data_IF_346368822383
#
_entry.id   IF_346368822383
#
_cell.length_a   1.000
_cell.length_b   1.000
_cell.length_c   1.000
_cell.angle_alpha   90.00
_cell.angle_beta   90.00
_cell.angle_gamma   90.00
#
_symmetry.space_group_name_H-M   'P 1'
#
loop_
_entity.id
_entity.type
_entity.pdbx_description
1 polymer ?
#
# COMPACT_ATOMS: atom_id res chain seq x y z
N UNK A 1 -59.12 34.16 -25.63
CA UNK A 1 -58.50 35.28 -25.45
C UNK A 1 -57.29 35.33 -24.62
N UNK A 2 -55.96 35.24 -24.65
CA UNK A 2 -55.55 35.21 -26.06
C UNK A 2 -54.09 34.71 -26.43
N UNK A 3 -53.39 33.92 -26.99
CA UNK A 3 -52.67 34.05 -28.23
C UNK A 3 -51.32 34.50 -27.39
N UNK A 4 -50.13 33.55 -27.38
CA UNK A 4 -49.35 32.90 -28.61
C UNK A 4 -48.29 33.77 -28.42
N UNK A 5 -47.04 33.27 -28.14
CA UNK A 5 -45.63 33.47 -28.56
C UNK A 5 -44.78 31.99 -28.55
N UNK A 6 -44.63 31.77 -30.08
CA UNK A 6 -43.95 30.26 -30.01
C UNK A 6 -43.10 30.89 -31.64
N UNK A 7 -41.98 31.35 -30.75
CA UNK A 7 -40.79 32.22 -32.06
C UNK A 7 -39.98 30.83 -32.54
N UNK A 8 -40.22 30.17 -33.77
CA UNK A 8 -39.28 28.87 -34.64
C UNK A 8 -38.06 29.56 -34.84
N UNK A 9 -36.74 29.16 -34.33
CA UNK A 9 -35.56 29.21 -34.78
C UNK A 9 -35.46 28.04 -35.41
N UNK A 10 -35.00 28.66 -36.79
CA UNK A 10 -34.72 27.65 -38.11
C UNK A 10 -33.29 26.82 -37.82
N UNK A 11 -33.15 25.44 -37.98
CA UNK A 11 -32.00 24.79 -38.28
C UNK A 11 -31.71 25.23 -39.46
N UNK A 12 -30.17 25.71 -39.81
CA UNK A 12 -29.14 26.13 -40.97
C UNK A 12 -28.59 24.61 -40.70
N UNK A 13 -28.75 23.45 -42.15
CA UNK A 13 -27.50 22.45 -42.35
C UNK A 13 -26.41 23.00 -42.65
N UNK A 14 -25.32 23.45 -42.28
CA UNK A 14 -23.69 23.75 -42.54
C UNK A 14 -23.07 22.30 -42.65
N UNK A 15 -22.82 21.79 -44.08
CA UNK A 15 -21.87 20.60 -44.94
C UNK A 15 -20.56 21.48 -44.46
N UNK A 16 -20.24 21.58 -42.97
CA UNK A 16 -18.72 22.08 -43.17
C UNK A 16 -17.84 20.74 -42.74
N UNK A 17 -17.03 20.00 -43.73
CA UNK A 17 -16.22 19.35 -43.87
C UNK A 17 -14.92 20.49 -43.01
N UNK A 18 -14.76 19.68 -41.62
CA UNK A 18 -13.64 20.28 -41.03
C UNK A 18 -12.26 20.24 -41.92
N UNK A 19 -11.54 20.94 -42.76
CA UNK A 19 -10.13 21.22 -43.02
C UNK A 19 -9.40 20.63 -42.43
N UNK A 20 -8.92 19.29 -41.88
CA UNK A 20 -7.69 19.30 -40.89
C UNK A 20 -6.32 20.28 -41.57
N UNK A 21 -6.45 20.75 -39.96
CA UNK A 21 -5.67 22.12 -39.63
C UNK A 21 -4.19 21.10 -39.39
N UNK A 22 -3.33 21.31 -40.24
CA UNK A 22 -1.67 20.46 -39.95
C UNK A 22 -1.69 21.24 -38.49
N UNK A 23 -0.90 20.05 -37.25
CA UNK A 23 -0.85 21.04 -36.55
C UNK A 23 0.53 22.00 -36.97
N UNK A 24 0.58 23.27 -35.82
CA UNK A 24 1.78 23.68 -36.15
C UNK A 24 3.33 23.01 -35.54
N UNK A 25 3.96 23.76 -36.66
CA UNK A 25 5.33 22.52 -36.72
C UNK A 25 6.16 22.68 -35.43
N UNK A 26 5.63 21.98 -34.06
CA UNK A 26 6.00 22.08 -33.09
C UNK A 26 7.98 22.01 -33.04
N UNK A 27 8.52 23.21 -32.64
CA UNK A 27 9.56 23.24 -32.79
C UNK A 27 10.54 22.55 -32.36
N UNK A 28 11.34 21.94 -32.99
CA UNK A 28 11.94 21.10 -32.09
C UNK A 28 13.08 21.03 -31.15
N UNK A 29 13.16 20.42 -29.88
CA UNK A 29 13.62 20.71 -28.73
C UNK A 29 15.07 20.99 -29.06
N UNK A 30 15.48 22.17 -28.15
CA UNK A 30 16.96 22.23 -28.94
C UNK A 30 17.94 21.24 -27.57
N UNK A 31 18.99 20.82 -28.57
CA UNK A 31 19.47 19.96 -28.51
C UNK A 31 20.32 20.43 -26.92
N UNK A 32 20.25 18.87 -25.89
CA UNK A 32 20.97 19.29 -24.55
C UNK A 32 22.02 19.54 -24.40
N UNK A 33 22.31 20.75 -24.06
CA UNK A 33 23.41 21.42 -23.31
C UNK A 33 24.67 20.27 -22.75
N UNK A 34 25.02 19.42 -23.03
CA UNK A 34 26.33 18.72 -22.24
C UNK A 34 26.77 19.53 -21.55
N UNK A 35 26.96 19.67 -19.96
CA UNK A 35 28.18 20.30 -18.99
C UNK A 35 29.34 20.13 -19.74
N UNK A 36 29.99 20.94 -19.89
CA UNK A 36 31.54 20.79 -19.66
C UNK A 36 32.10 19.84 -18.66
N UNK A 37 32.87 18.75 -18.91
CA UNK A 37 33.50 17.92 -17.81
C UNK A 37 34.26 18.89 -16.99
N UNK A 38 33.64 18.69 -15.71
CA UNK A 38 34.13 19.61 -14.85
C UNK A 38 35.73 18.99 -14.16
N UNK A 39 36.61 19.77 -13.86
CA UNK A 39 37.88 19.15 -14.16
C UNK A 39 38.25 18.48 -12.64
N UNK A 40 38.22 17.13 -12.46
CA UNK A 40 38.93 16.47 -11.65
C UNK A 40 39.49 17.14 -10.75
N UNK A 41 39.34 17.62 -9.29
CA UNK A 41 39.89 17.53 -8.39
C UNK A 41 41.03 16.44 -7.82
N UNK A 42 42.31 16.80 -7.68
CA UNK A 42 43.22 15.88 -7.23
C UNK A 42 43.15 15.52 -6.14
N UNK A 43 43.50 14.02 -6.07
CA UNK A 43 43.13 13.53 -4.61
C UNK A 43 43.80 14.16 -3.31
N UNK A 44 43.25 14.21 -2.55
CA UNK A 44 43.68 14.79 -1.01
C UNK A 44 44.78 13.82 -0.49
N UNK A 45 45.75 14.15 -0.45
CA UNK A 45 47.07 13.14 -0.02
C UNK A 45 46.53 13.21 2.04
N UNK A 46 45.70 12.23 2.13
CA UNK A 46 45.54 12.18 3.41
C UNK A 46 47.10 12.00 4.31
N UNK A 47 47.06 13.14 5.27
CA UNK A 47 48.80 13.54 5.99
C UNK A 47 48.66 11.86 6.54
N UNK A 48 49.29 10.86 7.22
CA UNK A 48 49.33 9.91 8.40
C UNK A 48 48.97 10.49 9.81
N UNK A 49 47.94 10.95 10.77
CA UNK A 49 48.16 10.40 11.94
C UNK A 49 49.30 10.16 12.56
N UNK A 50 49.46 11.28 13.17
CA UNK A 50 50.55 11.23 14.48
C UNK A 50 50.32 10.01 15.50
N UNK A 51 50.83 8.56 15.61
CA UNK A 51 50.70 7.57 16.46
C UNK A 51 50.84 8.54 17.88
N UNK A 52 49.96 7.26 19.00
CA UNK A 52 49.56 7.79 19.94
C UNK A 52 50.63 6.96 20.50
N UNK A 53 51.23 7.46 21.40
CA UNK A 53 51.92 6.23 22.24
C UNK A 53 51.23 5.04 23.24
N UNK A 54 51.43 3.78 22.90
CA UNK A 54 50.76 2.65 23.39
C UNK A 54 50.60 2.55 24.80
N UNK A 55 49.57 3.41 25.71
CA UNK A 55 49.90 2.95 27.21
C UNK A 55 49.96 1.12 27.62
N UNK A 56 50.46 0.90 28.66
CA UNK A 56 50.94 -0.51 28.60
C UNK A 56 49.17 -1.29 29.11
N UNK A 57 48.66 -2.54 28.48
CA UNK A 57 47.64 -2.76 29.35
C UNK A 57 48.11 -3.65 30.31
N UNK A 58 47.74 -2.78 31.63
CA UNK A 58 47.40 -3.65 32.56
C UNK A 58 45.82 -4.45 32.64
N UNK A 59 46.32 -5.60 32.19
CA UNK A 59 45.16 -7.03 32.38
C UNK A 59 44.76 -7.43 33.79
N UNK A 60 43.61 -6.30 34.44
CA UNK A 60 43.12 -6.50 35.51
C UNK A 60 42.42 -7.70 35.37
N UNK A 61 42.38 -9.22 35.99
CA UNK A 61 40.92 -10.25 35.93
C UNK A 61 40.17 -9.35 36.73
N UNK A 62 39.17 -9.04 35.77
CA UNK A 62 37.59 -9.38 35.99
C UNK A 62 37.78 -10.77 36.92
N UNK A 63 37.13 -10.32 38.43
CA UNK A 63 36.46 -11.64 38.67
C UNK A 63 34.63 -12.22 38.19
N UNK A 64 35.25 -13.53 37.41
CA UNK A 64 33.98 -14.37 36.63
C UNK A 64 32.53 -14.09 37.90
N UNK A 65 31.28 -13.43 37.83
CA UNK A 65 30.47 -13.67 38.53
C UNK A 65 30.41 -14.78 38.40
N UNK A 66 29.70 -15.44 40.36
CA UNK A 66 29.15 -17.02 40.22
C UNK A 66 27.85 -17.31 39.74
N UNK A 67 27.75 -18.47 38.98
CA UNK A 67 26.47 -18.70 38.59
C UNK A 67 25.56 -18.06 39.81
N UNK A 68 24.36 -17.21 39.17
CA UNK A 68 23.45 -17.04 39.68
C UNK A 68 22.15 -18.38 40.07
N UNK A 69 21.65 -18.93 40.74
CA UNK A 69 21.42 -20.29 41.05
C UNK A 69 20.11 -19.61 40.44
N UNK A 70 19.30 -20.60 39.34
CA UNK A 70 18.11 -20.68 38.66
C UNK A 70 17.06 -20.64 39.89
N UNK A 71 16.17 -19.51 39.31
CA UNK A 71 14.66 -19.68 40.22
C UNK A 71 13.90 -20.79 40.45
N UNK A 72 13.77 -21.29 41.42
CA UNK A 72 12.69 -22.32 41.96
C UNK A 72 11.39 -22.23 41.62
N UNK A 73 11.25 -22.67 39.98
CA UNK A 73 9.65 -22.38 40.06
C UNK A 73 8.92 -23.39 40.54
N UNK A 74 8.47 -23.32 42.06
CA UNK A 74 7.32 -24.02 42.04
C UNK A 74 5.82 -24.20 41.13
N UNK A 75 5.33 -25.48 40.78
CA UNK A 75 4.44 -25.66 39.97
C UNK A 75 3.34 -25.51 40.74
N UNK A 76 2.15 -23.62 40.57
CA UNK A 76 1.01 -23.52 40.36
C UNK A 76 0.07 -24.38 40.02
N UNK A 77 -0.94 -25.70 40.88
CA UNK A 77 -1.37 -26.16 40.17
C UNK A 77 -2.99 -25.29 39.62
N UNK A 78 -3.09 -25.02 38.43
CA UNK A 78 -4.34 -24.61 38.12
C UNK A 78 -5.60 -25.45 38.08
N UNK A 79 -6.60 -25.30 39.00
CA UNK A 79 -7.85 -26.03 38.90
C UNK A 79 -8.09 -26.21 37.82
N UNK A 80 -8.22 -27.71 37.56
CA UNK A 80 -9.46 -28.02 36.52
C UNK A 80 -10.94 -28.04 36.73
N UNK A 81 -12.21 -27.53 36.24
CA UNK A 81 -13.54 -28.00 36.10
C UNK A 81 -14.08 -26.94 35.25
N UNK A 82 -15.36 -27.86 34.81
CA UNK A 82 -15.58 -28.55 33.65
C UNK A 82 -16.32 -28.01 32.60
N UNK A 83 -16.22 -29.27 31.45
CA UNK A 83 -17.50 -28.88 30.35
C UNK A 83 -18.58 -28.89 30.10
N UNK A 84 -19.36 -28.25 29.20
CA UNK A 84 -20.44 -28.33 29.05
C UNK A 84 -20.95 -27.89 27.60
N UNK A 85 -20.80 -29.02 26.37
CA UNK A 85 -22.24 -29.22 26.00
C UNK A 85 -22.94 -28.57 25.27
N UNK A 86 -23.12 -28.67 23.65
CA UNK A 86 -23.82 -29.05 23.10
C UNK A 86 -24.55 -27.78 22.12
N UNK A 87 -24.71 -28.26 20.70
CA UNK A 87 -25.39 -28.08 19.49
C UNK A 87 -26.39 -26.74 19.93
N UNK A 88 -26.35 -25.83 18.50
CA UNK A 88 -27.72 -26.16 17.14
C UNK A 88 -27.27 -25.22 16.19
N UNK A 89 -27.39 -26.19 15.05
CA UNK A 89 -27.36 -25.66 13.63
C UNK A 89 -28.69 -26.58 13.16
N UNK A 90 -30.13 -26.03 12.64
CA UNK A 90 -29.56 -25.48 11.59
C UNK A 90 -31.15 -24.41 11.14
N UNK A 91 -31.30 -23.48 10.09
CA UNK A 91 -31.72 -23.39 9.48
C UNK A 91 -31.60 -22.01 7.70
N UNK A 92 -31.67 -22.43 7.00
CA UNK A 92 -31.60 -21.10 6.37
C UNK A 92 -33.03 -20.65 5.61
N UNK A 93 -33.34 -19.39 5.34
CA UNK A 93 -34.79 -19.42 5.21
C UNK A 93 -34.43 -18.60 3.32
N UNK A 94 -35.32 -19.27 2.57
CA UNK A 94 -35.57 -18.75 0.88
C UNK A 94 -36.24 -17.60 0.52
N UNK A 95 -35.61 -16.86 -0.61
CA UNK A 95 -36.31 -16.56 -1.69
C UNK A 95 -37.16 -15.25 -0.75
N UNK A 96 -37.27 -14.16 -2.32
CA UNK A 96 -37.43 -14.57 -3.61
C UNK A 96 -36.82 -13.30 -4.63
N UNK A 97 -36.58 -13.74 -5.86
CA UNK A 97 -36.20 -12.92 -6.75
C UNK A 97 -36.72 -11.74 -7.42
N UNK A 98 -35.71 -11.26 -8.09
CA UNK A 98 -36.35 -9.98 -8.68
C UNK A 98 -35.64 -10.08 -10.20
N UNK A 99 -36.75 -10.40 -11.54
CA UNK A 99 -36.02 -9.94 -12.84
C UNK A 99 -35.85 -8.89 -12.93
N UNK A 100 -34.52 -8.53 -13.75
CA UNK A 100 -34.73 -7.19 -14.52
C UNK A 100 -33.50 -7.53 -15.55
N UNK A 101 -34.54 -7.53 -16.98
CA UNK A 101 -34.26 -7.85 -18.42
C UNK A 101 -33.59 -6.77 -18.72
N UNK A 102 -32.55 -6.32 -19.57
CA UNK A 102 -31.91 -5.22 -20.00
C UNK A 102 -30.87 -5.89 -20.91
N UNK A 103 -31.01 -6.40 -22.15
CA UNK A 103 -29.91 -6.25 -23.12
C UNK A 103 -29.61 -5.43 -23.86
N UNK A 104 -28.56 -5.04 -24.35
CA UNK A 104 -27.85 -4.30 -25.30
C UNK A 104 -26.53 -4.84 -25.29
N UNK A 105 -26.16 -5.23 -26.72
CA UNK A 105 -24.94 -5.34 -27.90
C UNK A 105 -23.80 -5.06 -26.75
N UNK A 106 -22.61 -6.04 -27.37
CA UNK A 106 -21.72 -6.51 -28.65
C UNK A 106 -20.77 -5.18 -28.75
N UNK A 107 -19.40 -5.85 -28.43
CA UNK A 107 -17.89 -5.42 -29.10
C UNK A 107 -17.27 -6.59 -28.25
N UNK A 108 -16.58 -7.56 -29.11
CA UNK A 108 -16.07 -8.04 -28.64
C UNK A 108 -14.39 -8.08 -28.56
N UNK A 109 -14.23 -8.15 -27.21
CA UNK A 109 -12.38 -8.42 -27.10
C UNK A 109 -12.29 -9.25 -26.01
N UNK A 110 -11.63 -10.14 -25.86
CA UNK A 110 -10.81 -11.47 -25.38
C UNK A 110 -11.28 -11.54 -23.72
N UNK A 111 -12.84 -11.76 -22.94
CA UNK A 111 -13.33 -11.82 -22.18
C UNK A 111 -12.57 -13.03 -21.15
N UNK A 112 -11.10 -12.65 -20.92
CA UNK A 112 -10.38 -12.84 -19.33
C UNK A 112 -10.49 -12.28 -18.08
N UNK A 113 -11.82 -11.60 -18.50
CA UNK A 113 -12.04 -9.90 -17.91
C UNK A 113 -12.92 -10.30 -16.65
N UNK A 114 -13.55 -11.76 -15.82
CA UNK A 114 -15.17 -11.41 -14.89
C UNK A 114 -14.87 -12.86 -14.41
N UNK A 115 -13.39 -13.14 -13.89
CA UNK A 115 -13.12 -14.02 -12.83
C UNK A 115 -13.71 -13.75 -11.67
N UNK A 116 -14.04 -13.46 -11.05
CA UNK A 116 -15.36 -12.30 -9.91
C UNK A 116 -13.75 -12.30 -8.84
N UNK A 117 -13.41 -11.23 -8.43
CA UNK A 117 -12.49 -10.91 -7.76
C UNK A 117 -12.96 -10.98 -6.21
N UNK A 118 -12.14 -12.30 -5.74
CA UNK A 118 -12.65 -12.31 -4.35
C UNK A 118 -11.74 -11.78 -3.10
N UNK A 119 -11.91 -11.67 -1.81
CA UNK A 119 -10.76 -11.06 -0.97
C UNK A 119 -10.07 -11.99 -0.59
N UNK A 120 -9.31 -12.16 -0.70
CA UNK A 120 -8.15 -13.44 0.11
C UNK A 120 -8.09 -13.25 1.46
N UNK A 121 -8.54 -13.60 2.24
CA UNK A 121 -8.66 -14.21 3.78
C UNK A 121 -7.49 -14.06 4.37
N UNK A 122 -7.08 -12.96 5.45
CA UNK A 122 -5.89 -11.99 5.97
C UNK A 122 -6.16 -13.34 7.42
N UNK A 123 -5.34 -13.58 8.17
CA UNK A 123 -4.89 -14.27 9.33
C UNK A 123 -4.85 -12.33 10.11
N UNK A 124 -4.68 -13.19 11.68
CA UNK A 124 -5.04 -11.94 12.95
C UNK A 124 -3.38 -11.13 12.97
N UNK A 125 -2.28 -11.78 12.04
CA UNK A 125 -1.12 -10.94 12.66
C UNK A 125 -0.51 -10.73 10.71
N UNK A 126 -1.57 -11.20 10.05
CA UNK A 126 -1.04 -10.52 8.41
C UNK A 126 -0.16 -9.43 8.48
N UNK A 127 -1.18 -8.49 8.60
CA UNK A 127 -0.50 -6.74 8.39
C UNK A 127 -0.17 -6.34 9.46
N UNK A 128 1.37 -5.66 8.98
CA UNK A 128 2.11 -5.02 10.40
C UNK A 128 2.67 -3.82 9.37
N UNK A 129 3.36 -3.05 10.53
CA UNK A 129 3.72 -2.07 10.01
C UNK A 129 5.37 -1.90 9.00
N UNK A 130 4.98 -1.38 8.24
CA UNK A 130 6.44 -1.12 7.07
C UNK A 130 6.93 -0.12 7.15
N UNK A 131 8.52 0.29 7.93
CA UNK A 131 8.96 1.47 8.49
C UNK A 131 10.21 1.49 8.52
N UNK A 132 11.12 1.25 6.88
CA UNK A 132 12.70 1.18 6.87
C UNK A 132 13.13 2.05 7.33
N UNK A 133 12.80 3.70 7.31
CA UNK A 133 13.41 4.57 7.64
C UNK A 133 12.79 5.20 8.82
N UNK A 134 12.34 4.28 10.20
CA UNK A 134 11.85 4.57 11.27
C UNK A 134 11.48 6.28 11.20
N UNK A 135 10.30 6.07 10.74
CA UNK A 135 9.66 7.46 10.14
C UNK A 135 8.13 7.63 11.02
N UNK A 136 7.52 6.31 11.47
CA UNK A 136 6.17 6.11 12.00
C UNK A 136 6.52 6.05 13.56
N UNK A 137 5.18 6.94 13.72
CA UNK A 137 5.46 7.62 14.84
C UNK A 137 3.71 6.70 15.83
N UNK A 138 4.04 6.11 17.12
CA UNK A 138 2.75 5.63 17.81
C UNK A 138 1.80 4.67 17.08
N UNK A 139 2.04 4.23 15.89
CA UNK A 139 1.11 3.40 15.37
C UNK A 139 0.11 2.60 16.00
N UNK A 140 -1.17 2.66 15.80
CA UNK A 140 -2.13 2.01 16.40
C UNK A 140 -2.01 0.49 16.04
N UNK A 141 -3.11 -0.12 16.45
CA UNK A 141 -3.51 -1.77 16.56
C UNK A 141 -3.64 -1.97 14.80
N UNK A 142 -2.73 -2.40 13.55
CA UNK A 142 -2.85 -2.37 12.56
C UNK A 142 -4.04 -3.64 12.50
N UNK A 143 -4.82 -4.56 13.32
CA UNK A 143 -5.89 -5.27 13.44
C UNK A 143 -7.08 -4.26 13.14
N UNK A 144 -7.18 -3.20 12.90
CA UNK A 144 -8.07 -1.96 12.63
C UNK A 144 -7.97 -2.02 11.21
N UNK A 145 -7.23 -2.59 10.94
CA UNK A 145 -7.14 -2.09 9.27
C UNK A 145 -8.01 -3.07 8.62
N UNK A 146 -8.12 -4.16 8.62
CA UNK A 146 -8.57 -5.44 7.78
C UNK A 146 -9.35 -6.09 9.05
N UNK A 147 -10.17 -5.84 9.96
CA UNK A 147 -11.25 -6.65 10.97
C UNK A 147 -12.62 -6.21 10.02
N UNK A 148 -12.64 -5.52 9.12
CA UNK A 148 -14.09 -5.21 8.39
C UNK A 148 -14.94 -4.92 9.09
N UNK A 149 -14.12 -3.95 10.13
CA UNK A 149 -15.53 -2.87 11.23
C UNK A 149 -15.60 -1.65 10.74
N UNK A 150 -16.49 -1.02 10.24
CA UNK A 150 -16.11 0.71 9.24
C UNK A 150 -16.07 1.43 10.42
N UNK A 151 -16.53 1.26 11.69
CA UNK A 151 -16.23 2.04 12.98
C UNK A 151 -14.72 2.32 13.42
N UNK A 152 -13.55 1.15 13.28
CA UNK A 152 -12.69 0.98 13.38
C UNK A 152 -11.41 1.57 12.37
N UNK A 153 -9.92 2.23 12.96
CA UNK A 153 -9.45 2.53 11.68
C UNK A 153 -8.05 2.50 12.68
N UNK A 154 -7.47 2.19 11.62
CA UNK A 154 -5.95 2.26 11.61
C UNK A 154 -5.16 3.68 11.30
N UNK A 155 -4.43 4.04 12.79
CA UNK A 155 -3.81 5.37 12.35
C UNK A 155 -2.04 5.48 11.84
N UNK A 156 -1.63 5.70 10.69
CA UNK A 156 -0.13 5.81 10.19
C UNK A 156 0.10 6.76 10.55
N UNK A 157 1.20 7.22 11.28
CA UNK A 157 1.19 9.00 11.58
C UNK A 157 2.87 8.99 11.43
N UNK A 158 3.74 9.43 10.61
CA UNK A 158 4.71 10.15 10.56
C UNK A 158 5.46 10.89 11.11
N UNK A 159 6.76 11.31 11.44
CA UNK A 159 7.57 12.53 12.29
C UNK A 159 7.39 13.93 11.18
N UNK A 160 7.19 14.56 11.85
CA UNK A 160 7.05 16.10 11.21
C UNK A 160 8.00 16.74 11.23
N UNK A 161 8.67 16.37 10.41
CA UNK A 161 10.23 17.02 9.53
C UNK A 161 10.30 17.51 8.16
N UNK A 162 9.00 18.04 7.85
CA UNK A 162 9.06 18.53 6.81
C UNK A 162 9.43 16.84 5.11
N UNK A 163 9.99 16.35 5.36
CA UNK A 163 9.83 15.10 4.70
C UNK A 163 8.79 14.17 3.89
N UNK A 164 8.72 13.50 3.10
CA UNK A 164 8.07 12.66 2.96
C UNK A 164 6.90 11.76 3.81
N UNK A 165 5.87 11.27 3.84
CA UNK A 165 5.75 10.26 5.11
C UNK A 165 6.90 8.84 4.92
N UNK A 166 7.27 8.24 3.74
CA UNK A 166 8.06 7.11 3.90
C UNK A 166 7.63 6.00 4.67
N UNK A 167 6.39 5.78 4.72
CA UNK A 167 5.64 4.65 5.67
C UNK A 167 4.88 3.97 4.98
N UNK A 168 4.80 2.55 5.57
CA UNK A 168 3.87 1.39 4.92
C UNK A 168 2.98 0.63 5.82
N UNK A 169 2.02 -0.29 5.38
CA UNK A 169 1.84 -1.28 5.49
C UNK A 169 2.11 -2.46 4.75
N UNK A 170 2.31 -3.97 5.42
CA UNK A 170 2.46 -4.97 4.88
C UNK A 170 1.66 -6.44 5.45
N UNK A 171 1.45 -6.17 4.44
CA UNK A 171 0.64 -7.85 4.11
C UNK A 171 1.68 -9.01 3.57
N UNK A 172 1.37 -10.04 4.41
CA UNK A 172 2.08 -10.95 4.56
C UNK A 172 1.30 -12.32 4.21
N UNK A 173 1.14 -12.67 3.15
CA UNK A 173 -0.48 -13.76 2.47
C UNK A 173 0.22 -15.41 3.27
N UNK A 174 1.00 -15.32 4.23
CA UNK A 174 1.56 -16.73 4.74
C UNK A 174 2.57 -17.97 3.37
N UNK A 175 1.61 -17.65 2.49
CA UNK A 175 2.22 -17.83 1.27
C UNK A 175 2.11 -17.47 -0.18
N UNK A 176 2.40 -17.79 -1.43
CA UNK A 176 2.42 -17.10 -2.32
C UNK A 176 1.31 -17.56 -3.23
N UNK A 177 0.06 -16.41 -3.17
CA UNK A 177 -1.25 -16.50 -3.14
C UNK A 177 -1.23 -15.56 -4.53
N UNK A 178 -2.22 -15.93 -5.64
CA UNK A 178 -2.93 -15.14 -6.90
C UNK A 178 -3.09 -13.54 -6.47
N UNK A 179 -2.42 -12.36 -6.31
CA UNK A 179 -3.01 -11.14 -6.05
C UNK A 179 -3.52 -10.75 -7.30
N UNK A 180 -4.89 -10.19 -7.49
CA UNK A 180 -4.91 -9.18 -8.85
C UNK A 180 -5.60 -7.78 -8.35
N UNK A 181 -5.23 -7.20 -7.45
CA UNK A 181 -5.57 -5.94 -6.95
C UNK A 181 -5.65 -5.80 -5.36
N UNK A 182 -5.71 -4.94 -4.87
CA UNK A 182 -6.50 -4.53 -3.56
C UNK A 182 -7.36 -3.89 -3.73
N UNK A 183 -8.27 -3.41 -2.51
CA UNK A 183 -9.37 -2.67 -2.09
C UNK A 183 -9.11 -2.05 -0.73
N UNK A 184 -8.93 -0.12 -0.35
CA UNK A 184 -8.83 0.32 0.09
C UNK A 184 -9.34 1.16 0.70
N UNK A 185 -9.73 1.50 2.18
CA UNK A 185 -10.97 2.13 2.36
C UNK A 185 -9.96 3.11 3.51
N UNK A 186 -9.65 4.57 2.90
CA UNK A 186 -9.22 5.26 3.60
C UNK A 186 -9.93 6.40 4.21
N UNK A 187 -10.17 6.92 5.79
CA UNK A 187 -10.61 8.40 6.37
C UNK A 187 -10.28 9.53 5.92
N UNK A 188 -8.53 9.51 5.54
CA UNK A 188 -7.96 10.83 4.75
C UNK A 188 -8.09 10.94 3.29
N UNK A 189 -7.97 12.41 3.20
CA UNK A 189 -8.06 12.31 1.24
C UNK A 189 -7.10 13.08 0.67
N UNK A 190 -6.62 12.86 0.07
CA UNK A 190 -5.40 13.54 -0.99
C UNK A 190 -3.83 12.82 -0.51
N UNK A 191 -3.65 11.88 0.27
CA UNK A 191 -2.34 11.01 -0.25
C UNK A 191 -1.95 10.41 -1.63
N UNK A 192 -0.81 9.98 -1.26
CA UNK A 192 -0.60 9.02 -2.30
C UNK A 192 -0.10 7.52 -1.50
N UNK A 193 -0.34 7.03 -2.69
CA UNK A 193 0.14 5.53 -1.88
C UNK A 193 0.77 4.75 -3.44
N UNK A 194 1.61 3.91 -3.10
CA UNK A 194 2.15 2.97 -4.44
C UNK A 194 2.25 1.72 -3.47
N UNK A 195 1.48 0.96 -4.27
CA UNK A 195 1.21 -0.72 -4.44
C UNK A 195 2.42 -1.61 -4.83
N UNK A 196 3.84 -1.89 -3.77
CA UNK A 196 4.73 -2.96 -3.82
C UNK A 196 4.22 -4.40 -3.74
N UNK A 197 4.94 -5.56 -4.08
CA UNK A 197 4.48 -6.57 -3.81
C UNK A 197 5.99 -7.69 -4.29
N UNK A 198 6.02 -9.14 -3.82
CA UNK A 198 6.86 -9.83 -4.11
C UNK A 198 6.88 -11.03 -3.76
N UNK A 199 7.22 -11.68 -4.52
CA UNK A 199 7.00 -13.35 -4.44
C UNK A 199 8.26 -13.86 -3.45
N UNK A 200 8.72 -13.28 -2.92
CA UNK A 200 9.94 -13.48 -2.02
C UNK A 200 9.89 -14.20 -0.73
N UNK A 201 10.58 -15.48 -0.35
CA UNK A 201 10.24 -15.50 0.90
C UNK A 201 10.26 -15.18 2.44
N UNK A 202 11.30 -13.82 2.30
CA UNK A 202 11.19 -12.89 2.98
C UNK A 202 10.68 -11.57 2.50
N UNK A 203 10.62 -10.53 3.37
CA UNK A 203 10.30 -9.17 3.07
C UNK A 203 11.44 -8.65 3.28
N UNK A 204 11.23 -7.93 2.03
CA UNK A 204 12.58 -7.10 1.75
C UNK A 204 13.05 -5.84 2.60
N UNK A 205 13.91 -5.37 2.80
CA UNK A 205 14.31 -4.35 3.84
C UNK A 205 14.38 -3.26 3.64
N UNK A 206 14.27 -2.74 2.47
CA UNK A 206 14.09 -1.74 2.07
C UNK A 206 13.19 -1.50 0.72
N UNK A 207 12.32 -0.23 0.47
CA UNK A 207 11.34 0.09 -0.39
C UNK A 207 12.49 0.01 -2.17
N UNK A 208 13.44 0.61 -2.28
CA UNK A 208 14.13 0.30 -3.19
C UNK A 208 15.01 -0.69 -3.80
N UNK A 209 14.77 -2.00 -2.86
CA UNK A 209 15.20 -3.60 -3.17
C UNK A 209 14.54 -4.06 -4.51
N UNK A 210 15.45 -4.49 -4.79
CA UNK A 210 15.30 -5.20 -6.15
C UNK A 210 14.55 -6.32 -6.28
N UNK A 211 13.38 -6.86 -5.28
CA UNK A 211 12.88 -7.92 -5.17
C UNK A 211 11.45 -7.41 -5.24
N UNK A 212 11.33 -6.12 -4.70
CA UNK A 212 9.74 -5.33 -5.49
C UNK A 212 9.67 -5.54 -6.89
N UNK A 213 8.42 -5.80 -6.74
CA UNK A 213 7.60 -5.23 -7.83
C UNK A 213 6.54 -4.03 -8.22
N UNK A 214 6.39 -3.84 -8.70
CA UNK A 214 5.49 -2.21 -8.51
C UNK A 214 4.00 -2.41 -9.25
N UNK A 215 3.50 -3.18 -8.96
CA UNK A 215 2.43 -3.06 -9.63
C UNK A 215 1.34 -1.81 -10.16
N UNK A 216 1.21 -1.05 -8.85
CA UNK A 216 0.50 0.23 -9.54
C UNK A 216 0.39 1.21 -8.23
N UNK A 217 0.33 2.45 -8.45
CA UNK A 217 0.27 3.82 -7.53
C UNK A 217 -1.31 4.90 -7.53
N UNK A 218 -1.33 5.21 -6.87
CA UNK A 218 -2.59 6.13 -6.95
C UNK A 218 -1.93 7.79 -6.09
N UNK A 219 -2.22 8.46 -6.84
CA UNK A 219 -1.44 10.26 -6.22
C UNK A 219 -2.58 10.79 -5.58
N UNK A 220 -3.84 10.39 -5.32
CA UNK A 220 -4.90 10.68 -4.57
C UNK A 220 -6.03 10.49 -3.83
N UNK A 221 -5.70 9.96 -3.15
CA UNK A 221 -6.49 8.51 -2.52
C UNK A 221 -7.67 9.31 -1.69
N UNK A 222 -8.91 8.53 -2.28
CA UNK A 222 -10.53 9.07 -1.26
C UNK A 222 -10.95 8.22 -0.94
N UNK A 223 -11.28 8.19 0.28
CA UNK A 223 -12.76 7.38 0.45
C UNK A 223 -12.50 5.49 0.23
N UNK A 224 -13.35 5.05 -0.48
CA UNK A 224 -12.87 3.66 -1.16
C UNK A 224 -12.48 3.50 -2.60
N UNK A 225 -11.13 2.96 -2.48
CA UNK A 225 -10.72 3.11 -3.80
C UNK A 225 -10.06 1.24 -4.12
N UNK A 226 -10.49 0.95 -5.02
CA UNK A 226 -10.31 -0.43 -6.29
C UNK A 226 -9.14 -0.17 -6.54
N UNK A 227 -7.84 -1.09 -6.34
CA UNK A 227 -6.61 -0.50 -7.53
C UNK A 227 -6.44 -1.79 -7.84
N UNK A 228 -6.67 -2.45 -9.44
CA UNK A 228 -6.27 -3.63 -10.06
C UNK A 228 -4.55 -3.57 -10.47
N UNK A 229 -4.21 -4.77 -10.30
CA UNK A 229 -2.86 -5.19 -10.68
C UNK A 229 -2.77 -5.55 -12.05
N UNK A 230 -1.87 -4.92 -13.29
CA UNK A 230 -1.65 -4.79 -14.40
C UNK A 230 -1.84 -6.33 -15.01
N UNK A 231 -2.79 -7.03 -16.22
CA UNK A 231 -2.54 -8.70 -16.58
C UNK A 231 -3.22 -9.63 -15.63
N UNK A 232 -4.12 -8.83 -15.07
CA UNK A 232 -5.18 -9.96 -14.24
C UNK A 232 -3.98 -10.01 -12.99
N UNK A 233 -2.99 -9.52 -12.02
CA UNK A 233 -2.57 -9.60 -11.52
C UNK A 233 -0.92 -11.26 -11.52
N UNK A 234 -0.51 -11.18 -10.13
CA UNK A 234 0.82 -12.61 -10.22
C UNK A 234 0.65 -13.06 -9.12
N UNK A 235 1.62 -13.82 -8.97
CA UNK A 235 1.86 -14.71 -7.62
C UNK A 235 2.85 -13.90 -6.59
N UNK A 236 2.22 -13.06 -5.03
CA UNK A 236 3.02 -12.63 -4.41
C UNK A 236 2.74 -13.28 -3.16
N UNK A 237 4.04 -12.89 -2.22
CA UNK A 237 3.38 -13.42 -0.82
C UNK A 237 3.38 -12.19 0.50
N UNK A 238 4.63 -11.33 -0.15
CA UNK A 238 4.13 -9.83 0.41
C UNK A 238 3.57 -8.97 0.17
N UNK A 239 2.44 -8.27 0.09
CA UNK A 239 2.03 -6.77 -0.48
C UNK A 239 2.17 -5.62 0.25
N UNK A 240 2.71 -4.81 0.18
CA UNK A 240 3.37 -3.65 0.78
C UNK A 240 2.63 -2.31 0.13
N UNK A 241 1.81 -1.47 1.43
CA UNK A 241 0.89 -0.28 0.54
C UNK A 241 2.23 0.96 1.62
N UNK A 242 2.62 1.59 0.48
CA UNK A 242 3.74 2.72 0.72
C UNK A 242 3.47 3.96 0.57
N UNK A 243 3.01 4.65 1.52
CA UNK A 243 2.61 6.17 1.64
C UNK A 243 3.84 6.92 1.25
N UNK A 244 3.84 7.66 0.46
CA UNK A 244 4.60 8.70 0.03
C UNK A 244 4.55 10.25 0.05
N UNK A 245 3.22 10.45 0.02
CA UNK A 245 2.43 12.00 0.10
C UNK A 245 1.27 12.04 1.25
N UNK A 246 1.60 13.05 2.07
CA UNK A 246 0.70 13.23 3.29
C UNK A 246 -0.79 13.44 2.97
N UNK A 247 -1.98 13.32 3.07
CA UNK A 247 -3.19 13.58 3.35
C UNK A 247 -3.35 15.19 3.30
N UNK A 248 -4.02 15.78 3.04
CA UNK A 248 -4.45 17.12 2.86
C UNK A 248 -4.59 17.45 4.55
N UNK A 249 -5.06 17.03 5.58
CA UNK A 249 -5.63 17.03 6.87
C UNK A 249 -3.80 17.30 7.44
N UNK A 250 -3.14 16.60 6.93
CA UNK A 250 -1.93 16.19 7.94
C UNK A 250 -1.61 15.17 7.92
N UNK A 251 -0.26 14.98 8.36
CA UNK A 251 0.29 13.56 8.50
C UNK A 251 0.49 12.15 9.14
N UNK A 252 -0.89 11.65 9.18
CA UNK A 252 -1.81 10.90 9.83
C UNK A 252 -2.97 10.52 8.70
N UNK A 253 -2.36 8.99 8.00
CA UNK A 253 -3.13 8.31 7.15
C UNK A 253 -4.34 7.65 8.41
N UNK A 254 -5.58 7.69 8.31
CA UNK A 254 -6.25 6.58 8.38
C UNK A 254 -6.93 5.65 7.84
N UNK A 255 -6.46 4.41 7.79
CA UNK A 255 -6.99 3.32 6.71
C UNK A 255 -8.03 2.66 8.15
N UNK A 256 -9.38 2.63 7.40
CA UNK A 256 -10.29 1.94 7.49
C UNK A 256 -10.59 0.41 7.38
N UNK A 257 -10.24 -0.11 6.26
CA UNK A 257 -10.42 -1.30 5.70
C UNK A 257 -9.37 -1.77 4.47
N UNK A 258 -8.95 -2.58 4.38
CA UNK A 258 -7.56 -3.17 4.00
C UNK A 258 -8.17 -4.91 3.33
N UNK A 259 -8.02 -4.84 2.16
CA UNK A 259 -8.40 -6.17 1.44
C UNK A 259 -7.74 -6.57 0.07
N UNK A 260 -6.87 -7.73 0.26
CA UNK A 260 -6.32 -7.41 -0.87
C UNK A 260 -6.93 -9.64 -1.94
N UNK A 261 -7.16 -8.76 -3.14
CA UNK A 261 -8.08 -9.49 -4.19
C UNK A 261 -7.64 -10.16 -4.85
N UNK A 262 -8.09 -11.32 -4.86
CA UNK A 262 -7.61 -12.54 -5.93
C UNK A 262 -8.01 -13.37 -7.02
#
# INVERSE_FOLDING_TARGET
>A
SSDANREAIASVPGDGTPLAQAPPAVAAPAAPVIPAPVPETPPTVETPAPKLPTAPKTTAQVPTPAPTPSPIITPTQTPTTPSSTRNSTPEPKAEPAKRGQGTSASGGGSDESDAKLEAIALGAESVSVYDPYKRAVGPGDTADAYDSDSGTSFALTAKDDGAELQVGLTVDLESRKKVRGVELTVGTKGGRLEAYATDSGTLPPDILDTRWDHPASRPDLSGTERILFPKGGANYRYVTFWFTVPPNSGRTIQVKELKVLG
#
